data_IF_152369278725
#
_entry.id   IF_152369278725
#
_cell.length_a   1.000
_cell.length_b   1.000
_cell.length_c   1.000
_cell.angle_alpha   90.00
_cell.angle_beta   90.00
_cell.angle_gamma   90.00
#
_symmetry.space_group_name_H-M   'P 1'
#
loop_
_entity.id
_entity.type
_entity.pdbx_description
1 polymer ?
#
# COMPACT_ATOMS: atom_id res chain seq x y z
N UNK A 1 18.49 13.26 6.46
CA UNK A 1 17.87 12.05 7.01
C UNK A 1 17.24 11.18 5.75
N UNK A 2 16.40 12.33 4.77
CA UNK A 2 15.87 11.76 4.23
C UNK A 2 16.47 11.44 2.45
N UNK A 3 17.37 12.09 2.20
CA UNK A 3 18.43 11.79 1.09
C UNK A 3 18.93 10.46 1.53
N UNK A 4 19.82 10.21 2.46
CA UNK A 4 20.29 8.83 2.92
C UNK A 4 19.36 7.74 2.86
N UNK A 5 17.78 7.63 3.31
CA UNK A 5 17.04 6.68 3.16
C UNK A 5 16.60 6.58 1.46
N UNK A 6 16.69 7.00 0.74
CA UNK A 6 16.27 7.01 -0.59
C UNK A 6 17.46 6.77 -1.40
N UNK A 7 18.43 6.94 -0.99
CA UNK A 7 20.14 6.15 -1.30
C UNK A 7 20.09 5.01 -1.04
N UNK A 8 19.58 4.56 0.18
CA UNK A 8 19.55 3.26 0.47
C UNK A 8 18.30 2.28 -0.08
N UNK A 9 17.21 2.88 -0.36
CA UNK A 9 15.62 2.41 -0.78
C UNK A 9 16.38 2.47 -2.66
N UNK A 10 17.56 3.31 -3.18
CA UNK A 10 17.48 3.50 -4.52
C UNK A 10 18.41 2.07 -4.82
N UNK A 11 19.52 1.48 -3.90
CA UNK A 11 20.39 0.36 -3.83
C UNK A 11 19.47 -0.69 -3.84
N UNK A 12 18.17 -1.29 -3.64
CA UNK A 12 17.87 -2.16 -3.35
C UNK A 12 16.86 -2.05 -4.78
N UNK A 13 16.34 -1.29 -5.08
CA UNK A 13 15.46 -0.92 -6.18
C UNK A 13 16.13 -1.36 -7.69
N UNK A 14 17.27 -0.94 -7.72
CA UNK A 14 18.46 -0.89 -8.43
C UNK A 14 18.72 -2.30 -8.83
N UNK A 15 18.35 -3.08 -7.62
CA UNK A 15 19.01 -4.90 -7.99
C UNK A 15 17.17 -5.58 -9.08
N UNK A 16 16.19 -5.15 -8.83
CA UNK A 16 15.31 -4.82 -9.73
C UNK A 16 15.87 -4.96 -11.36
N UNK A 17 15.46 -5.85 -12.41
CA UNK A 17 15.85 -5.89 -13.56
C UNK A 17 14.95 -4.86 -14.23
N UNK A 18 15.02 -4.20 -15.12
CA UNK A 18 14.54 -3.62 -16.19
C UNK A 18 13.50 -4.55 -16.81
N UNK A 19 12.37 -3.58 -17.15
CA UNK A 19 11.58 -4.40 -18.15
C UNK A 19 10.61 -2.96 -18.71
N UNK A 20 9.32 -3.67 -19.99
CA UNK A 20 8.74 -2.38 -20.64
C UNK A 20 7.26 -3.21 -19.52
N UNK A 21 6.60 -1.60 -19.52
CA UNK A 21 5.32 -1.60 -18.73
C UNK A 21 5.12 -0.42 -19.26
N UNK A 22 3.40 -0.98 -19.85
CA UNK A 22 2.36 -0.33 -20.91
C UNK A 22 1.98 0.66 -19.77
N UNK A 23 2.16 0.64 -18.82
CA UNK A 23 1.30 1.78 -18.08
C UNK A 23 -0.47 1.85 -18.05
N UNK A 24 -0.64 0.55 -18.25
CA UNK A 24 -2.30 0.34 -18.52
C UNK A 24 -3.08 0.51 -16.97
N UNK A 25 -2.30 0.62 -15.89
CA UNK A 25 -2.93 1.03 -15.01
C UNK A 25 -3.82 -0.33 -14.05
N UNK A 26 -4.10 -1.72 -14.90
CA UNK A 26 -4.70 -2.90 -14.73
C UNK A 26 -4.25 -3.29 -12.85
N UNK A 27 -2.73 -2.95 -12.59
CA UNK A 27 -2.46 -3.76 -11.56
C UNK A 27 -3.10 -2.76 -10.02
N UNK A 28 -3.23 -1.44 -10.54
CA UNK A 28 -3.55 -0.13 -9.59
C UNK A 28 -4.77 -0.49 -8.86
N UNK A 29 -5.04 -1.39 -8.33
CA UNK A 29 -6.46 -1.59 -7.80
C UNK A 29 -6.05 -2.36 -6.23
N UNK A 30 -5.28 -2.30 -6.05
CA UNK A 30 -4.61 -3.05 -4.32
C UNK A 30 -3.71 -1.55 -3.00
N UNK A 31 -4.32 -1.73 -2.32
CA UNK A 31 -3.24 -1.08 -1.72
C UNK A 31 -1.84 -2.76 -1.35
N UNK A 32 -0.86 -2.53 -1.79
CA UNK A 32 0.16 -3.11 -1.71
C UNK A 32 1.18 -3.38 -0.48
N UNK A 33 1.38 -4.07 0.28
CA UNK A 33 2.02 -4.18 1.35
C UNK A 33 3.55 -3.34 1.06
N UNK A 34 4.23 -2.62 1.72
CA UNK A 34 5.35 -1.66 1.98
C UNK A 34 5.96 -1.79 3.22
N UNK A 35 7.62 -1.67 3.05
CA UNK A 35 8.20 -1.52 4.30
C UNK A 35 8.16 0.06 5.08
N UNK A 36 8.45 0.11 6.18
CA UNK A 36 8.32 1.52 6.80
C UNK A 36 9.09 2.40 6.03
N UNK A 37 10.56 2.04 5.34
CA UNK A 37 11.15 2.66 4.49
C UNK A 37 10.73 3.17 3.17
N UNK A 38 9.40 2.34 2.43
CA UNK A 38 9.05 2.87 1.79
C UNK A 38 7.75 3.94 1.59
N UNK A 39 7.31 3.55 2.92
CA UNK A 39 5.93 4.37 3.09
C UNK A 39 6.42 5.97 3.86
N UNK A 40 7.34 5.66 3.98
CA UNK A 40 8.09 7.33 4.79
C UNK A 40 8.39 8.20 3.72
N UNK A 41 9.45 7.60 2.63
CA UNK A 41 9.72 7.85 1.54
C UNK A 41 8.23 8.53 0.33
N UNK A 42 7.39 7.49 0.45
CA UNK A 42 6.16 7.99 -0.22
C UNK A 42 5.60 9.12 0.31
N UNK A 43 5.43 8.69 1.94
CA UNK A 43 4.92 9.98 2.92
C UNK A 43 5.44 11.47 2.14
N UNK A 44 6.68 11.63 2.52
CA UNK A 44 7.31 12.38 1.91
C UNK A 44 7.59 13.68 0.66
N UNK A 45 7.47 12.06 -0.41
CA UNK A 45 6.81 12.64 -1.84
C UNK A 45 5.61 13.22 -1.97
N UNK A 46 4.67 12.38 -1.19
CA UNK A 46 3.30 13.31 -1.52
C UNK A 46 3.32 14.49 -0.58
N UNK A 47 4.32 14.51 0.74
CA UNK A 47 4.02 15.86 1.41
C UNK A 47 4.99 17.09 0.41
N UNK A 48 5.61 16.57 -0.37
CA UNK A 48 6.46 17.86 -1.13
C UNK A 48 5.47 17.65 -2.74
N UNK A 49 4.35 17.58 -2.99
CA UNK A 49 3.67 18.00 -3.99
C UNK A 49 2.78 19.29 -3.74
N UNK A 50 2.42 19.91 -4.76
CA UNK A 50 1.38 21.02 -4.75
C UNK A 50 0.39 21.10 -3.74
N UNK A 51 -0.18 21.77 -2.89
CA UNK A 51 -1.21 21.54 -1.58
C UNK A 51 -2.18 20.92 -2.35
N UNK A 52 -2.98 21.97 -3.94
CA UNK A 52 -4.18 21.21 -4.13
C UNK A 52 -3.90 19.70 -4.66
N UNK A 53 -2.50 18.80 -5.01
CA UNK A 53 -2.52 17.57 -5.45
C UNK A 53 -2.32 16.76 -4.39
N UNK A 54 -1.62 17.04 -3.00
CA UNK A 54 -1.81 16.59 -1.96
C UNK A 54 -2.71 16.30 -1.59
N UNK A 55 -4.06 17.56 -1.03
CA UNK A 55 -5.26 17.69 -0.92
C UNK A 55 -6.07 15.89 -1.59
N UNK A 56 -5.95 15.83 -3.16
CA UNK A 56 -6.76 15.26 -3.52
C UNK A 56 -5.96 13.80 -3.52
N UNK A 57 -4.75 13.46 -3.29
CA UNK A 57 -4.05 12.07 -3.02
C UNK A 57 -4.68 11.57 -1.56
N UNK A 58 -4.49 13.13 -0.51
CA UNK A 58 -5.15 12.59 0.85
C UNK A 58 -6.22 11.83 0.99
N UNK A 59 -7.63 12.52 0.08
CA UNK A 59 -8.74 12.74 -0.11
C UNK A 59 -9.33 11.18 -0.47
N UNK A 60 -8.56 10.82 -1.37
CA UNK A 60 -8.45 8.88 -2.24
C UNK A 60 -7.77 8.05 -1.29
N UNK A 61 -6.58 8.84 -0.28
CA UNK A 61 -6.33 7.45 0.71
C UNK A 61 -7.16 7.66 1.87
N UNK A 62 -7.84 8.27 2.29
CA UNK A 62 -8.68 8.54 3.29
C UNK A 62 -10.08 7.71 2.60
N UNK A 63 -10.65 7.68 1.74
CA UNK A 63 -11.82 7.74 1.09
C UNK A 63 -11.61 5.51 0.99
N UNK A 64 -10.40 5.20 -0.03
CA UNK A 64 -9.92 3.87 0.22
C UNK A 64 -10.04 3.44 1.41
N UNK A 65 -9.34 4.04 2.67
CA UNK A 65 -8.92 3.28 3.76
C UNK A 65 -10.29 3.05 4.52
N UNK A 66 -11.61 4.11 4.14
CA UNK A 66 -12.70 3.93 5.07
C UNK A 66 -13.35 2.98 4.53
N UNK A 67 -13.15 2.66 3.06
CA UNK A 67 -14.24 1.56 2.48
C UNK A 67 -13.71 0.14 2.39
N UNK A 68 -12.41 0.11 2.46
CA UNK A 68 -12.01 -1.47 2.70
C UNK A 68 -12.72 -2.53 2.99
N UNK A 69 -13.06 -3.31 3.26
CA UNK A 69 -14.04 -4.50 3.59
C UNK A 69 -15.78 -4.36 2.44
N UNK A 70 -16.01 -3.27 1.96
CA UNK A 70 -17.05 -2.63 1.44
C UNK A 70 -17.36 -2.33 -0.08
N UNK A 71 -16.51 -1.11 -0.41
CA UNK A 71 -16.18 -0.83 -1.52
C UNK A 71 -15.09 -0.86 -2.25
N UNK A 72 -15.18 -1.62 -3.14
CA UNK A 72 -13.77 -1.82 -4.24
C UNK A 72 -13.44 -0.57 -4.54
N UNK A 73 -12.09 0.06 -4.17
CA UNK A 73 -11.42 1.61 -5.16
C UNK A 73 -10.45 0.83 -5.74
N UNK A 74 -10.09 1.84 -6.47
CA UNK A 74 -8.76 1.78 -7.49
C UNK A 74 -7.75 2.30 -6.26
N UNK A 75 -6.57 1.88 -6.32
CA UNK A 75 -5.31 2.42 -6.19
C UNK A 75 -5.19 4.08 -5.56
N UNK A 76 -4.76 4.44 -4.49
CA UNK A 76 -5.24 5.83 -4.19
C UNK A 76 -4.48 6.83 -5.64
N UNK A 77 -3.57 6.32 -5.57
CA UNK A 77 -1.93 7.27 -6.49
C UNK A 77 -2.33 7.03 -7.84
N UNK A 78 -3.62 6.11 -8.52
CA UNK A 78 -3.94 5.96 -9.76
C UNK A 78 -4.35 7.59 -10.36
N UNK A 79 -3.84 8.30 -11.25
CA UNK A 79 -4.43 9.16 -11.61
C UNK A 79 -5.63 9.23 -12.55
N UNK A 80 -6.87 9.92 -13.07
CA UNK A 80 -7.71 10.07 -13.91
C UNK A 80 -7.44 9.54 -15.14
N UNK A 81 -5.55 9.27 -15.73
CA UNK A 81 -4.93 9.51 -16.94
C UNK A 81 -4.93 7.94 -16.95
N UNK A 82 -4.64 7.01 -15.67
CA UNK A 82 -4.38 5.44 -15.46
C UNK A 82 -2.56 5.56 -15.30
N UNK A 83 -2.31 6.81 -15.13
CA UNK A 83 -1.02 7.03 -13.88
C UNK A 83 -0.85 6.72 -13.13
N UNK A 84 0.37 6.16 -12.77
CA UNK A 84 0.36 6.20 -10.79
C UNK A 84 1.76 7.70 -10.77
N UNK A 85 1.03 8.04 -9.69
CA UNK A 85 1.48 9.67 -9.09
C UNK A 85 2.46 9.60 -8.33
N UNK A 86 2.58 8.12 -7.86
CA UNK A 86 4.01 8.13 -7.06
C UNK A 86 5.06 7.22 -7.91
N UNK A 87 4.65 7.07 -8.86
CA UNK A 87 5.38 5.62 -9.84
C UNK A 87 6.65 5.95 -9.45
N UNK A 88 7.92 7.06 -9.20
CA UNK A 88 9.43 6.49 -8.70
C UNK A 88 9.43 6.37 -7.72
N UNK A 89 8.70 6.43 -6.82
CA UNK A 89 8.82 5.98 -5.15
C UNK A 89 7.74 4.62 -5.19
N UNK A 90 7.40 4.40 -6.11
CA UNK A 90 6.04 3.15 -5.70
C UNK A 90 7.62 1.90 -4.95
N UNK A 91 6.50 0.99 -4.38
CA UNK A 91 7.19 0.01 -3.42
C UNK A 91 7.24 -1.25 -4.25
N UNK A 92 8.90 -2.07 -3.73
CA UNK A 92 9.05 -3.07 -4.73
C UNK A 92 7.99 -3.53 -5.13
N UNK A 93 6.44 -4.27 -4.24
CA UNK A 93 5.46 -4.78 -4.78
C UNK A 93 5.09 -4.69 -6.24
N UNK A 94 5.07 -2.94 -6.47
CA UNK A 94 4.23 -2.48 -7.56
C UNK A 94 5.88 -2.99 -8.53
N UNK A 95 7.20 -2.71 -8.00
CA UNK A 95 7.58 -3.00 -9.21
C UNK A 95 8.09 -4.27 -9.69
N UNK A 96 7.95 -5.10 -9.10
CA UNK A 96 8.63 -6.18 -9.21
C UNK A 96 7.37 -7.30 -9.55
N UNK A 97 6.49 -6.88 -9.43
CA UNK A 97 4.49 -7.51 -9.74
C UNK A 97 4.77 -8.37 -11.67
N UNK A 98 5.51 -7.42 -12.55
CA UNK A 98 5.60 -7.96 -13.99
C UNK A 98 6.73 -8.73 -13.96
N UNK A 99 7.88 -8.87 -13.02
CA UNK A 99 8.79 -10.10 -13.03
C UNK A 99 8.55 -11.30 -11.98
N UNK A 100 7.21 -11.59 -11.81
CA UNK A 100 6.83 -12.94 -11.90
C UNK A 100 6.93 -13.99 -12.72
N UNK A 101 6.82 -14.94 -12.38
CA UNK A 101 6.20 -16.28 -13.58
C UNK A 101 4.71 -16.18 -13.72
N UNK A 102 4.33 -16.71 -14.40
CA UNK A 102 2.62 -17.22 -14.80
C UNK A 102 2.30 -18.11 -13.69
N UNK A 103 3.03 -19.24 -13.46
CA UNK A 103 2.68 -20.41 -12.26
C UNK A 103 2.51 -19.74 -11.08
N UNK A 104 4.24 -19.16 -10.66
CA UNK A 104 4.30 -18.81 -9.18
C UNK A 104 3.03 -17.22 -8.37
N UNK A 105 2.93 -16.28 -9.72
CA UNK A 105 1.92 -15.33 -9.82
C UNK A 105 0.48 -16.18 -9.28
N UNK A 106 0.18 -17.05 -10.02
CA UNK A 106 -1.40 -17.71 -9.91
C UNK A 106 -1.43 -18.78 -8.36
N UNK A 107 -0.37 -19.42 -8.28
CA UNK A 107 0.09 -19.94 -7.19
C UNK A 107 -0.30 -19.01 -5.53
N UNK A 108 0.58 -17.78 -5.73
CA UNK A 108 0.40 -16.81 -5.00
C UNK A 108 -0.97 -16.43 -4.97
N UNK A 109 -1.88 -16.34 -5.60
CA UNK A 109 -3.27 -15.93 -6.06
C UNK A 109 -4.24 -16.86 -4.58
N UNK A 110 -3.80 -17.99 -5.44
CA UNK A 110 -5.07 -18.91 -4.46
C UNK A 110 -4.06 -18.96 -3.10
N UNK A 111 -3.24 -18.87 -2.38
CA UNK A 111 -2.66 -18.56 -1.14
C UNK A 111 -3.49 -17.40 -0.56
N UNK A 112 -3.45 -16.06 -1.23
CA UNK A 112 -3.89 -15.06 -1.04
C UNK A 112 -5.36 -14.99 -0.81
N UNK A 113 -6.23 -15.85 -1.32
CA UNK A 113 -7.43 -15.68 -1.32
C UNK A 113 -7.74 -16.70 -0.46
N UNK A 114 -7.15 -17.96 -0.02
CA UNK A 114 -7.05 -18.54 1.70
C UNK A 114 -7.12 -17.90 2.81
N UNK A 115 -6.10 -16.15 2.72
CA UNK A 115 -5.50 -15.94 3.68
C UNK A 115 -6.85 -14.95 3.58
N UNK A 116 -7.82 -14.30 2.57
CA UNK A 116 -8.63 -13.29 2.65
C UNK A 116 -9.94 -14.07 3.15
N UNK A 117 -10.21 -15.53 3.22
CA UNK A 117 -11.14 -16.10 3.53
C UNK A 117 -11.09 -16.21 4.98
N UNK A 118 -9.75 -16.39 6.09
CA UNK A 118 -9.29 -16.12 7.13
C UNK A 118 -9.92 -15.10 8.10
N UNK A 119 -8.98 -14.00 6.60
CA UNK A 119 -9.74 -12.46 7.90
C UNK A 119 -10.51 -12.52 7.46
N UNK A 120 -11.39 -12.58 6.73
CA UNK A 120 -13.10 -11.99 6.82
C UNK A 120 -14.05 -13.53 8.02
N UNK A 121 -13.45 -14.33 8.06
CA UNK A 121 -14.17 -15.13 8.95
C UNK A 121 -14.31 -14.48 10.42
N UNK A 122 -12.15 -14.17 10.49
CA UNK A 122 -11.86 -13.26 11.88
C UNK A 122 -12.93 -11.80 12.34
N UNK A 123 -13.34 -11.47 11.27
CA UNK A 123 -13.66 -9.80 11.24
C UNK A 123 -15.16 -10.01 11.05
N UNK A 124 -16.24 -11.07 11.06
CA UNK A 124 -17.29 -12.04 11.31
C UNK A 124 -17.16 -11.99 12.79
N UNK A 125 -16.63 -13.11 13.36
CA UNK A 125 -16.66 -13.89 14.33
C UNK A 125 -16.37 -12.76 15.34
N UNK A 126 -15.11 -11.83 15.40
CA UNK A 126 -14.68 -10.47 16.30
C UNK A 126 -16.22 -9.45 16.37
N UNK A 127 -15.95 -8.93 15.45
CA UNK A 127 -16.72 -7.46 15.17
C UNK A 127 -17.83 -7.88 14.38
N UNK A 128 -18.72 -8.83 14.05
CA UNK A 128 -19.75 -9.18 13.50
C UNK A 128 -19.94 -8.22 12.44
N UNK A 129 -18.58 -8.14 11.60
CA UNK A 129 -18.39 -6.68 10.33
C UNK A 129 -18.48 -7.95 9.02
N UNK A 130 -19.17 -8.06 8.26
CA UNK A 130 -19.18 -8.39 7.40
C UNK A 130 -18.84 -8.11 5.82
N UNK A 131 -17.65 -8.51 5.51
CA UNK A 131 -16.93 -8.72 4.10
C UNK A 131 -18.07 -8.34 3.03
N UNK A 132 -17.97 -7.43 2.10
CA UNK A 132 -18.68 -7.97 0.77
C UNK A 132 -18.07 -8.72 -0.24
N UNK A 133 -19.26 -10.11 -0.85
CA UNK A 133 -18.72 -10.94 -1.50
C UNK A 133 -17.83 -10.06 -2.64
N UNK A 134 -17.96 -9.28 -3.59
CA UNK A 134 -17.10 -8.96 -4.46
C UNK A 134 -16.27 -7.93 -4.35
N UNK A 135 -16.08 -7.94 -2.70
CA UNK A 135 -14.55 -7.65 -1.87
C UNK A 135 -13.53 -8.45 -1.69
N UNK A 136 -14.05 -9.89 -1.78
CA UNK A 136 -13.45 -10.67 -1.43
C UNK A 136 -12.96 -11.44 -2.89
N UNK A 137 -14.15 -11.51 -3.80
CA UNK A 137 -13.83 -12.39 -5.19
C UNK A 137 -13.10 -12.21 -5.93
N UNK A 138 -12.78 -10.20 -6.05
CA UNK A 138 -11.72 -9.56 -6.73
C UNK A 138 -9.99 -10.02 -6.45
N UNK A 139 -9.35 -10.11 -6.97
CA UNK A 139 -7.86 -10.28 -7.38
C UNK A 139 -7.41 -9.46 -9.01
N UNK A 140 -5.76 -9.35 -8.69
CA UNK A 140 -5.65 -8.62 -9.73
C UNK A 140 -4.63 -9.70 -10.25
N UNK A 141 -5.33 -9.89 -11.87
CA UNK A 141 -4.37 -11.21 -12.67
C UNK A 141 -3.20 -10.88 -12.93
N UNK A 142 -2.94 -12.09 -13.70
CA UNK A 142 -1.02 -11.85 -13.88
C UNK A 142 -1.12 -10.87 -15.51
N UNK A 143 0.01 -10.55 -15.33
CA UNK A 143 0.42 -9.14 -16.62
C UNK A 143 0.71 -10.12 -17.68
N UNK A 144 -0.08 -10.32 -18.82
CA UNK A 144 0.35 -10.70 -20.21
C UNK A 144 1.37 -9.82 -20.63
N UNK A 145 1.39 -8.30 -20.29
CA UNK A 145 1.47 -7.61 -21.43
C UNK A 145 2.98 -6.80 -20.62
N UNK A 146 3.30 -7.24 -19.77
CA UNK A 146 4.27 -7.19 -19.43
C UNK A 146 6.17 -7.78 -20.00
N UNK A 147 7.08 -7.39 -20.12
CA UNK A 147 8.45 -7.47 -21.09
C UNK A 147 9.60 -7.62 -20.45
N UNK A 148 9.91 -8.62 -20.03
CA UNK A 148 11.58 -8.29 -19.01
C UNK A 148 12.23 -9.73 -18.05
N UNK A 149 13.24 -9.42 -17.80
CA UNK A 149 13.62 -10.58 -17.19
C UNK A 149 12.72 -11.36 -15.76
N UNK A 150 12.28 -12.36 -15.45
CA UNK A 150 11.61 -12.77 -14.48
C UNK A 150 12.75 -12.98 -13.70
N UNK A 151 12.01 -12.39 -11.82
CA UNK A 151 12.88 -12.70 -10.66
C UNK A 151 12.54 -13.97 -10.26
N UNK A 152 13.55 -15.21 -10.06
CA UNK A 152 12.92 -16.20 -9.43
C UNK A 152 12.27 -16.24 -7.84
N UNK A 153 11.60 -17.07 -7.00
CA UNK A 153 11.36 -16.98 -5.27
C UNK A 153 12.81 -16.19 -4.73
N UNK A 154 13.35 -16.99 -4.90
CA UNK A 154 14.98 -16.50 -3.64
C UNK A 154 15.14 -14.75 -4.41
N UNK A 155 15.41 -14.84 -5.26
CA UNK A 155 15.73 -13.57 -5.90
C UNK A 155 14.95 -12.08 -5.01
N UNK A 156 13.68 -12.63 -5.02
CA UNK A 156 12.60 -11.84 -4.90
C UNK A 156 12.39 -11.60 -3.34
N UNK A 157 12.77 -12.99 -2.39
CA UNK A 157 12.78 -13.12 -0.70
C UNK A 157 13.93 -11.91 -0.31
N UNK A 158 15.74 -12.09 -1.49
CA UNK A 158 16.68 -10.98 -0.98
C UNK A 158 16.47 -9.62 -0.95
N UNK A 159 15.39 -9.06 -2.02
CA UNK A 159 14.60 -7.84 -2.18
C UNK A 159 13.92 -7.37 -0.71
N UNK A 160 13.29 -8.33 -0.70
CA UNK A 160 12.01 -8.31 0.55
C UNK A 160 13.53 -7.98 2.18
N UNK A 161 14.25 -9.14 2.05
CA UNK A 161 15.03 -8.79 3.05
C UNK A 161 16.20 -7.95 3.52
N UNK A 162 16.53 -7.37 2.14
CA UNK A 162 16.70 -6.27 2.14
C UNK A 162 15.81 -4.83 2.77
N UNK A 163 14.98 -5.16 2.49
CA UNK A 163 13.83 -3.91 2.90
C UNK A 163 13.81 -4.43 4.65
N UNK A 164 13.69 -5.33 4.92
CA UNK A 164 14.02 -5.79 6.47
C UNK A 164 15.28 -5.48 7.63
N UNK A 165 16.12 -5.36 6.54
CA UNK A 165 17.10 -4.93 7.30
C UNK A 165 17.54 -3.34 7.28
N UNK A 166 16.62 -2.76 5.56
CA UNK A 166 16.83 -1.60 5.97
C UNK A 166 15.59 -0.54 7.41
N UNK A 167 14.62 -1.38 7.12
CA UNK A 167 13.65 -0.97 8.68
C UNK A 167 14.24 -1.09 9.74
N UNK A 168 14.97 -2.33 9.68
CA UNK A 168 15.61 -2.60 11.39
C UNK A 168 16.78 -1.55 11.84
N UNK A 169 17.74 -0.63 10.69
CA UNK A 169 18.16 -0.30 10.72
C UNK A 169 17.57 1.52 11.14
N UNK A 170 16.42 1.76 10.59
CA UNK A 170 15.70 2.67 10.73
C UNK A 170 15.06 2.06 12.40
N UNK A 171 14.74 1.46 12.94
CA UNK A 171 14.07 1.79 14.12
C UNK A 171 15.13 1.66 15.26
N UNK A 172 15.87 0.91 15.06
CA UNK A 172 17.39 0.91 15.65
C UNK A 172 17.82 2.71 15.98
N UNK A 173 17.72 3.13 14.57
CA UNK A 173 18.36 4.54 14.55
C UNK A 173 17.02 5.75 14.95
N UNK A 174 16.16 5.69 14.82
CA UNK A 174 14.76 6.00 15.20
C UNK A 174 14.33 5.78 16.75
N UNK A 175 14.89 4.93 17.25
CA UNK A 175 14.59 4.45 18.90
C UNK A 175 13.04 3.78 18.85
N UNK A 176 12.41 3.61 17.67
CA UNK A 176 11.18 2.87 17.19
C UNK A 176 11.14 1.45 18.00
N UNK A 177 9.91 1.03 18.97
CA UNK A 177 9.76 -0.52 19.12
C UNK A 177 8.62 -0.57 18.51
N UNK A 178 8.52 -0.81 17.07
CA UNK A 178 7.42 -1.11 16.41
C UNK A 178 7.36 -2.78 16.16
N UNK A 179 6.39 -3.33 16.49
CA UNK A 179 6.48 -4.56 15.93
C UNK A 179 6.37 -4.65 14.43
N UNK A 180 6.88 -5.26 13.87
CA UNK A 180 7.20 -6.10 11.88
C UNK A 180 5.18 -6.07 12.02
N UNK A 181 4.53 -5.43 10.93
CA UNK A 181 3.72 -5.40 10.95
C UNK A 181 3.29 -5.21 9.60
N UNK A 182 2.20 -6.96 8.85
CA UNK A 182 2.50 -6.53 7.47
C UNK A 182 1.29 -5.59 7.30
N UNK A 183 1.40 -4.09 6.39
CA UNK A 183 0.75 -3.51 6.20
C UNK A 183 0.79 -3.11 4.87
N UNK A 184 -0.65 -2.51 4.26
CA UNK A 184 -0.10 -1.97 3.11
C UNK A 184 0.25 -0.38 2.94
N UNK A 185 0.62 0.42 1.74
CA UNK A 185 1.17 1.65 1.54
C UNK A 185 -0.15 2.70 2.85
N UNK A 186 -1.37 2.24 2.24
CA UNK A 186 -2.35 3.11 2.33
C UNK A 186 -2.38 3.37 4.06
N UNK A 187 -2.29 1.89 4.86
CA UNK A 187 -2.60 1.47 6.26
C UNK A 187 -1.27 2.50 6.95
N UNK A 188 -0.08 2.73 6.57
CA UNK A 188 0.92 3.38 6.94
C UNK A 188 0.66 4.58 6.57
N UNK A 189 0.56 5.29 5.38
CA UNK A 189 0.22 6.75 5.88
C UNK A 189 -0.82 6.84 6.55
N UNK A 190 -2.23 6.49 6.90
CA UNK A 190 -3.58 6.27 7.49
C UNK A 190 -2.91 6.55 9.06
N UNK A 191 -1.69 5.66 9.75
CA UNK A 191 -1.06 5.52 10.42
C UNK A 191 -0.39 6.97 11.20
N UNK A 192 0.43 7.22 10.05
CA UNK A 192 0.96 8.73 10.12
C UNK A 192 -0.21 10.00 10.47
N UNK A 193 -0.94 9.78 9.62
CA UNK A 193 -2.08 11.19 10.00
C UNK A 193 -3.07 10.79 11.07
N UNK A 194 -3.10 9.89 11.04
CA UNK A 194 -4.55 9.67 12.29
C UNK A 194 -4.15 8.51 13.13
N UNK A 195 -5.11 8.37 14.53
CA UNK A 195 -5.07 6.98 15.19
C UNK A 195 -5.72 6.17 14.26
N UNK A 196 -4.99 4.81 13.55
CA UNK A 196 -6.16 3.98 12.99
C UNK A 196 -6.74 3.56 13.20
N UNK A 197 -6.33 2.95 14.74
CA UNK A 197 -6.96 1.59 15.75
C UNK A 197 -8.34 2.23 16.39
N UNK A 198 -8.77 3.40 16.60
CA UNK A 198 -9.82 4.30 16.77
C UNK A 198 -10.95 4.38 15.27
N UNK A 199 -10.04 4.36 14.06
CA UNK A 199 -10.80 4.72 12.80
C UNK A 199 -11.58 3.00 12.64
N UNK A 200 -9.94 2.34 12.89
CA UNK A 200 -10.97 0.85 12.70
C UNK A 200 -11.91 0.32 13.08
N UNK A 201 -11.96 0.34 14.73
CA UNK A 201 -13.09 0.37 15.62
C UNK A 201 -14.53 0.92 15.17
N UNK A 202 -14.15 2.15 15.23
CA UNK A 202 -15.60 3.17 14.21
C UNK A 202 -16.01 2.45 13.37
N UNK A 203 -15.62 2.25 12.11
CA UNK A 203 -15.41 1.16 11.33
C UNK A 203 -16.42 -0.15 11.20
N UNK A 204 -15.70 -1.00 12.45
CA UNK A 204 -16.15 -1.92 12.98
C UNK A 204 -17.92 -2.12 13.66
N UNK A 205 -18.05 -1.24 14.21
CA UNK A 205 -19.34 -0.84 14.82
C UNK A 205 -19.84 -0.33 13.72
N UNK A 206 -19.99 0.27 12.62
CA UNK A 206 -20.73 0.74 11.61
C UNK A 206 -21.01 2.27 11.84
N UNK A 207 -20.31 2.96 12.48
CA UNK A 207 -20.77 4.27 12.88
C UNK A 207 -19.76 5.42 12.09
N UNK A 208 -19.23 5.14 11.25
CA UNK A 208 -18.57 6.19 10.65
C UNK A 208 -19.26 6.96 9.63
N UNK A 209 -19.90 7.67 10.14
CA UNK A 209 -21.05 8.67 9.49
C UNK A 209 -20.16 9.55 8.17
N UNK A 210 -21.04 9.85 7.63
CA UNK A 210 -20.28 11.30 6.47
C UNK A 210 -20.11 12.27 6.94
N UNK A 211 -20.60 12.90 7.87
CA UNK A 211 -19.71 14.09 8.17
C UNK A 211 -18.44 13.97 9.73
N UNK A 212 -18.12 12.26 9.88
CA UNK A 212 -17.36 11.75 10.68
C UNK A 212 -15.94 11.88 9.36
N UNK A 213 -16.62 11.20 8.32
CA UNK A 213 -15.60 11.01 7.22
C UNK A 213 -14.96 12.20 6.69
N UNK A 214 -15.72 13.25 6.35
CA UNK A 214 -15.45 14.46 5.66
C UNK A 214 -14.40 15.51 6.99
N UNK A 215 -14.63 15.19 8.17
CA UNK A 215 -14.08 15.96 9.51
C UNK A 215 -12.67 15.25 9.46
N UNK A 216 -12.70 13.61 9.22
CA UNK A 216 -11.26 13.21 9.18
C UNK A 216 -10.16 13.40 8.05
N UNK A 217 -10.86 13.36 6.82
CA UNK A 217 -9.89 14.00 5.83
C UNK A 217 -9.95 15.65 6.01
N UNK A 218 -10.40 16.30 6.57
CA UNK A 218 -9.82 17.75 6.61
C UNK A 218 -8.30 17.76 8.17
N UNK A 219 -8.89 16.77 8.71
CA UNK A 219 -7.50 16.48 9.55
C UNK A 219 -6.55 15.69 9.14
N UNK A 220 -6.68 15.13 8.31
CA UNK A 220 -5.02 14.20 7.50
C UNK A 220 -4.37 15.32 6.57
N UNK A 221 -5.24 16.18 5.89
CA UNK A 221 -4.99 17.51 4.93
C UNK A 221 -4.46 18.08 5.87
N UNK A 222 -4.74 18.54 6.93
CA UNK A 222 -4.32 19.59 7.78
C UNK A 222 -2.87 19.20 7.92
N UNK A 223 -2.89 17.93 8.70
CA UNK A 223 -1.49 16.74 9.54
C UNK A 223 -0.27 16.98 8.25
N UNK A 224 -0.81 16.34 7.14
CA UNK A 224 0.37 16.43 6.24
C UNK A 224 0.85 17.90 5.95
N UNK A 225 0.25 18.37 6.05
CA UNK A 225 0.73 19.94 5.87
C UNK A 225 1.81 20.70 6.52
N UNK A 226 1.18 20.45 7.79
CA UNK A 226 2.04 21.11 9.07
C UNK A 226 3.07 20.22 9.59
N UNK A 227 3.04 18.94 9.19
CA UNK A 227 4.25 18.14 10.00
C UNK A 227 5.33 17.68 8.71
#
# INVERSE_FOLDING_TARGET
MDIMLREELSKIYSAVPEGDCSGCGRCCHESVGASFAEAEVIYQDIKAMPAEKRKQIIDRIMDYYFDVYQIRRKCPFLSPENRCEIYASRPLNCRIYGHWSRQEYENNLDRLKCSNDKISQVLIEKYGYKVKQDYLDFSIGFCNDFRGRLLSRDERNELYDSLIVLDSKMFVRLGLRLAYEDKGIVEHIVDRLLSKEKIFEIKMRGELSPGMRNRLKNIAVLRIGAV
#
